data_IF_751692149267
#
_entry.id   IF_751692149267
#
_cell.length_a   1.000
_cell.length_b   1.000
_cell.length_c   1.000
_cell.angle_alpha   90.00
_cell.angle_beta   90.00
_cell.angle_gamma   90.00
#
_symmetry.space_group_name_H-M   'P 1'
#
loop_
_entity.id
_entity.type
_entity.pdbx_description
1 polymer ?
#
# COMPACT_ATOMS: atom_id res chain seq x y z
N UNK A 1 62.10 55.30 -64.32
CA UNK A 1 62.68 56.27 -63.42
C UNK A 1 61.47 56.18 -62.31
N UNK A 2 61.97 55.06 -61.06
CA UNK A 2 62.00 55.71 -60.27
C UNK A 2 60.58 55.16 -59.09
N UNK A 3 59.85 54.48 -58.26
CA UNK A 3 60.82 54.21 -57.17
C UNK A 3 59.04 54.22 -56.36
N UNK A 4 58.55 53.11 -55.47
CA UNK A 4 57.99 53.04 -53.83
C UNK A 4 57.38 54.30 -53.52
N UNK A 5 56.08 53.82 -52.96
CA UNK A 5 55.54 53.53 -51.13
C UNK A 5 54.35 53.42 -51.25
N UNK A 6 54.08 52.65 -50.00
CA UNK A 6 52.71 52.29 -49.25
C UNK A 6 52.56 53.22 -48.59
N UNK A 7 50.96 53.56 -48.09
CA UNK A 7 50.23 53.79 -47.46
C UNK A 7 48.79 53.08 -47.29
N UNK A 8 48.62 52.52 -46.03
CA UNK A 8 47.58 51.73 -45.41
C UNK A 8 46.37 52.05 -45.29
N UNK A 9 45.21 52.15 -45.63
CA UNK A 9 43.88 52.72 -44.82
C UNK A 9 43.16 51.51 -44.65
N UNK A 10 42.75 51.24 -43.47
CA UNK A 10 41.49 49.89 -42.90
C UNK A 10 40.31 50.97 -42.96
N UNK A 11 39.54 50.03 -43.64
CA UNK A 11 38.02 50.25 -43.49
C UNK A 11 37.68 49.12 -42.62
N UNK A 12 37.22 49.47 -41.15
CA UNK A 12 36.58 48.51 -40.57
C UNK A 12 35.18 48.27 -40.67
N UNK A 13 35.04 47.21 -40.83
CA UNK A 13 33.53 46.94 -41.14
C UNK A 13 33.08 46.81 -39.63
N UNK A 14 32.26 47.46 -39.29
CA UNK A 14 31.45 47.02 -37.75
C UNK A 14 30.22 46.58 -38.02
N UNK A 15 30.13 44.90 -38.35
CA UNK A 15 29.22 44.12 -38.12
C UNK A 15 28.45 44.18 -36.79
N UNK A 16 27.01 44.40 -36.35
CA UNK A 16 26.82 44.66 -35.25
C UNK A 16 26.01 42.76 -35.69
N UNK A 17 26.88 42.13 -35.14
CA UNK A 17 25.99 40.68 -34.74
C UNK A 17 25.22 41.17 -33.70
N UNK A 18 23.97 41.16 -33.46
CA UNK A 18 23.22 41.25 -31.93
C UNK A 18 22.68 39.83 -31.70
N UNK A 19 23.60 39.02 -30.68
CA UNK A 19 23.59 38.11 -30.47
C UNK A 19 22.36 38.08 -29.29
N UNK A 20 21.37 37.28 -29.90
CA UNK A 20 20.19 36.84 -28.70
C UNK A 20 20.66 35.76 -28.51
N UNK A 21 21.02 36.04 -27.27
CA UNK A 21 21.40 34.95 -26.28
C UNK A 21 19.96 34.32 -25.77
N UNK A 22 19.23 33.13 -26.55
CA UNK A 22 18.40 32.22 -25.93
C UNK A 22 19.17 31.84 -24.82
N UNK A 23 18.47 32.22 -23.43
CA UNK A 23 18.78 31.67 -22.15
C UNK A 23 18.09 30.34 -22.77
N UNK A 24 18.25 29.13 -23.36
CA UNK A 24 18.05 27.72 -22.80
C UNK A 24 17.37 27.82 -21.25
N UNK A 25 16.75 28.12 -20.50
CA UNK A 25 16.43 27.24 -19.50
C UNK A 25 16.37 26.20 -19.82
N UNK A 26 17.59 25.50 -19.30
CA UNK A 26 17.31 24.11 -19.06
C UNK A 26 16.35 23.45 -18.45
N UNK A 27 14.90 24.09 -18.94
CA UNK A 27 13.67 22.96 -18.10
C UNK A 27 14.10 21.98 -18.93
N UNK A 28 14.57 20.51 -18.23
CA UNK A 28 14.56 19.17 -18.59
C UNK A 28 13.46 18.84 -18.58
N UNK A 29 12.56 18.83 -20.21
CA UNK A 29 11.52 17.55 -19.74
C UNK A 29 11.74 16.39 -19.16
N UNK A 30 11.42 16.25 -18.46
CA UNK A 30 11.51 14.27 -17.73
C UNK A 30 11.15 13.55 -18.73
N UNK A 31 11.99 12.89 -19.38
CA UNK A 31 11.25 11.55 -20.54
C UNK A 31 10.26 10.90 -20.03
N UNK A 32 9.43 10.53 -21.03
CA UNK A 32 8.27 10.15 -20.66
C UNK A 32 8.39 8.44 -19.77
N UNK A 33 9.05 8.04 -20.01
CA UNK A 33 9.83 6.87 -19.28
C UNK A 33 9.75 6.62 -17.84
N UNK A 34 10.19 7.59 -17.16
CA UNK A 34 10.27 7.78 -16.03
C UNK A 34 8.85 7.66 -14.93
N UNK A 35 7.88 7.58 -15.32
CA UNK A 35 6.90 7.24 -14.59
C UNK A 35 5.67 6.04 -15.38
N UNK A 36 6.72 5.42 -15.77
CA UNK A 36 5.92 3.76 -16.47
C UNK A 36 4.89 3.36 -15.38
N UNK A 37 6.00 2.68 -14.51
CA UNK A 37 5.16 1.57 -13.49
C UNK A 37 3.68 1.98 -12.73
N UNK A 38 4.56 3.42 -11.98
CA UNK A 38 3.39 3.70 -11.35
C UNK A 38 1.79 4.48 -11.81
N UNK A 39 1.82 4.72 -13.16
CA UNK A 39 0.53 4.80 -14.10
C UNK A 39 0.02 3.21 -14.45
N UNK A 40 0.98 2.09 -14.76
CA UNK A 40 0.34 0.86 -14.91
C UNK A 40 -0.54 0.63 -13.43
N UNK A 41 0.47 1.00 -12.52
CA UNK A 41 -0.41 0.32 -11.07
C UNK A 41 -1.85 0.97 -10.80
N UNK A 42 -1.82 2.45 -11.01
CA UNK A 42 -3.10 3.19 -11.21
C UNK A 42 -4.45 2.42 -11.78
N UNK A 43 -3.71 2.22 -13.15
CA UNK A 43 -4.72 1.71 -14.17
C UNK A 43 -5.24 0.16 -13.42
N UNK A 44 -4.35 -0.60 -12.74
CA UNK A 44 -4.60 -1.49 -12.25
C UNK A 44 -5.87 -1.80 -10.71
N UNK A 45 -5.22 -0.81 -9.76
CA UNK A 45 -5.96 -0.56 -8.56
C UNK A 45 -6.55 0.35 -8.63
N UNK A 46 -6.81 1.21 -9.48
CA UNK A 46 -7.71 2.24 -9.60
C UNK A 46 -7.07 3.78 -8.57
N UNK A 47 -7.46 5.00 -8.53
CA UNK A 47 -7.09 6.24 -8.22
C UNK A 47 -7.68 6.77 -6.99
N UNK A 48 -9.40 6.27 -6.67
CA UNK A 48 -10.24 6.63 -6.01
C UNK A 48 -9.51 6.73 -4.23
N UNK A 49 -9.12 5.82 -4.01
CA UNK A 49 -8.59 5.86 -2.52
C UNK A 49 -7.04 6.49 -2.22
N UNK A 50 -6.79 6.74 -3.36
CA UNK A 50 -5.13 7.43 -3.07
C UNK A 50 -5.32 8.75 -2.62
N UNK A 51 -4.42 8.91 -1.58
CA UNK A 51 -4.02 9.69 -0.84
C UNK A 51 -2.73 10.31 -1.05
N UNK A 52 -2.49 11.64 -0.84
CA UNK A 52 -1.28 12.57 -1.06
C UNK A 52 -0.98 12.72 0.01
N UNK A 53 0.99 13.02 0.27
CA UNK A 53 1.51 13.33 1.36
C UNK A 53 1.24 14.92 1.56
N UNK A 54 1.51 15.46 2.44
CA UNK A 54 1.73 16.81 3.08
C UNK A 54 3.05 17.08 2.78
N UNK A 55 3.14 18.87 2.61
CA UNK A 55 4.66 18.92 2.17
C UNK A 55 5.86 18.41 2.63
N UNK A 56 5.98 17.62 4.09
CA UNK A 56 6.61 17.11 4.69
C UNK A 56 6.92 15.78 4.62
N UNK A 57 6.03 15.28 3.67
CA UNK A 57 6.39 13.86 3.37
C UNK A 57 5.45 12.85 4.04
N UNK A 58 4.54 13.35 5.12
CA UNK A 58 3.54 12.41 5.60
C UNK A 58 2.32 12.40 5.08
N UNK A 59 1.70 11.02 5.30
CA UNK A 59 0.15 11.09 5.00
C UNK A 59 -0.85 10.83 5.98
N UNK A 60 -1.39 11.74 6.46
CA UNK A 60 -2.76 11.50 7.40
C UNK A 60 -3.76 10.93 6.93
N UNK A 61 -3.77 9.45 6.62
CA UNK A 61 -5.31 9.31 6.23
C UNK A 61 -6.32 9.05 7.38
N UNK A 62 -7.56 8.01 7.50
CA UNK A 62 -8.50 8.18 8.29
C UNK A 62 -8.22 7.38 9.72
N UNK A 63 -7.34 6.94 9.70
CA UNK A 63 -6.85 5.99 10.81
C UNK A 63 -5.30 5.93 11.05
N UNK A 64 -4.46 6.43 10.38
CA UNK A 64 -2.85 6.37 10.43
C UNK A 64 -2.25 7.07 10.20
N UNK A 65 -1.36 7.71 10.39
CA UNK A 65 -0.19 8.44 9.91
C UNK A 65 1.04 7.49 9.29
N UNK A 66 0.69 7.78 8.02
CA UNK A 66 1.81 7.16 7.05
C UNK A 66 3.03 8.23 7.00
N UNK A 67 4.49 7.68 7.27
CA UNK A 67 5.91 8.21 6.62
C UNK A 67 6.26 7.27 5.25
N UNK A 68 6.53 7.80 3.90
CA UNK A 68 6.67 7.24 3.46
C UNK A 68 8.57 6.49 3.53
N UNK A 69 9.14 6.23 2.78
CA UNK A 69 10.87 6.55 2.37
C UNK A 69 11.26 6.99 1.69
N UNK A 70 12.77 6.90 1.90
CA UNK A 70 13.45 8.39 1.12
C UNK A 70 14.60 7.58 0.87
N UNK A 71 15.56 8.42 0.71
CA UNK A 71 16.89 8.33 0.31
C UNK A 71 17.24 7.84 1.74
N UNK A 72 17.04 8.05 3.08
CA UNK A 72 17.56 7.98 4.29
C UNK A 72 16.62 7.00 5.10
N UNK A 73 15.46 6.45 4.60
CA UNK A 73 14.78 6.03 4.82
C UNK A 73 14.41 4.49 4.32
N UNK A 74 14.59 3.16 4.58
CA UNK A 74 14.68 2.46 4.01
C UNK A 74 13.33 1.67 4.17
N UNK A 75 12.05 2.02 4.76
CA UNK A 75 10.88 1.71 5.30
C UNK A 75 9.73 2.48 4.99
N UNK A 76 8.74 2.11 5.48
CA UNK A 76 7.43 2.53 5.47
C UNK A 76 6.95 2.59 6.64
N UNK A 77 6.92 3.83 7.48
CA UNK A 77 6.48 3.81 8.90
C UNK A 77 4.88 3.96 9.26
N UNK A 78 4.18 3.42 9.81
CA UNK A 78 2.99 3.63 10.04
C UNK A 78 2.25 3.65 11.61
N UNK A 79 1.92 4.72 11.67
CA UNK A 79 1.67 5.63 13.12
C UNK A 79 0.79 5.32 13.29
N UNK A 80 -0.96 5.01 14.50
CA UNK A 80 -1.29 4.84 14.76
C UNK A 80 -2.03 6.20 15.28
N UNK A 81 -2.89 6.67 15.11
CA UNK A 81 -3.48 8.34 15.83
C UNK A 81 -3.71 7.95 17.23
N UNK A 82 -4.48 6.56 17.57
CA UNK A 82 -4.68 5.88 18.92
C UNK A 82 -3.31 6.21 19.80
N UNK A 83 -3.96 6.68 21.20
CA UNK A 83 -2.39 6.75 22.29
C UNK A 83 -2.06 5.83 22.39
N UNK A 84 -0.25 5.82 22.66
CA UNK A 84 0.48 5.09 22.78
C UNK A 84 0.47 3.53 22.06
N UNK A 85 -0.25 3.57 20.96
CA UNK A 85 0.02 2.03 19.81
C UNK A 85 1.52 2.69 19.32
N UNK A 86 2.32 1.48 19.42
CA UNK A 86 3.58 1.56 18.75
C UNK A 86 3.98 1.12 16.84
N UNK A 87 4.81 2.28 16.07
CA UNK A 87 4.78 2.06 15.01
C UNK A 87 4.52 0.79 14.48
N UNK A 88 4.14 0.05 13.68
CA UNK A 88 4.14 -0.92 12.37
C UNK A 88 5.15 -0.15 11.20
N UNK A 89 6.49 -0.76 11.28
CA UNK A 89 7.12 -0.28 9.79
C UNK A 89 7.52 -1.96 8.85
N UNK A 90 6.65 -1.54 7.48
CA UNK A 90 7.06 -2.23 6.71
C UNK A 90 8.56 -1.95 6.27
N UNK A 91 9.43 -2.54 5.86
CA UNK A 91 10.90 -2.46 4.87
C UNK A 91 10.05 -2.41 3.64
N UNK A 92 11.04 -2.19 2.84
CA UNK A 92 11.28 -2.03 1.20
C UNK A 92 11.68 -3.45 0.65
N UNK A 93 11.37 -3.84 -0.41
CA UNK A 93 11.33 -5.23 -1.35
C UNK A 93 13.02 -5.12 -0.81
N UNK A 94 13.28 -6.79 -0.45
CA UNK A 94 14.43 -6.75 -0.49
C UNK A 94 15.70 -6.05 0.06
N UNK A 95 15.21 -4.86 0.31
CA UNK A 95 16.48 -4.01 0.98
C UNK A 95 16.53 -3.19 0.14
N UNK A 96 15.97 -2.81 -1.00
CA UNK A 96 16.29 -2.42 -1.96
C UNK A 96 17.15 -0.75 -1.90
N UNK A 97 18.14 -0.39 -2.97
CA UNK A 97 18.49 0.75 -2.30
C UNK A 97 17.54 2.00 -3.41
N UNK A 98 17.01 2.56 -2.43
CA UNK A 98 16.60 3.99 -3.62
C UNK A 98 16.38 5.13 -3.51
N UNK A 99 15.88 5.74 -4.33
CA UNK A 99 16.15 7.53 -4.29
C UNK A 99 14.84 8.46 -4.10
N UNK A 100 14.86 9.47 -4.44
CA UNK A 100 13.61 10.39 -4.29
C UNK A 100 12.58 9.30 -5.55
N UNK A 101 11.21 9.34 -5.06
CA UNK A 101 10.39 9.16 -5.59
C UNK A 101 9.92 10.50 -6.71
N UNK A 102 9.39 9.78 -7.89
CA UNK A 102 8.61 10.76 -9.29
C UNK A 102 7.18 10.05 -8.58
N UNK A 103 6.82 11.22 -7.98
CA UNK A 103 4.93 11.49 -7.57
C UNK A 103 4.26 11.71 -9.26
N UNK A 104 3.44 10.64 -8.93
CA UNK A 104 2.33 10.36 -10.10
C UNK A 104 1.49 12.18 -9.56
N UNK A 105 0.28 12.53 -11.30
CA UNK A 105 -0.65 12.99 -10.27
C UNK A 105 -1.62 13.03 -9.39
N UNK A 106 -1.72 11.59 -9.22
CA UNK A 106 -3.24 11.43 -8.28
C UNK A 106 -2.58 10.17 -7.45
N UNK A 107 -1.16 10.68 -7.12
CA UNK A 107 -0.67 9.96 -5.33
C UNK A 107 0.00 9.14 -5.61
N UNK A 108 0.55 8.18 -6.83
CA UNK A 108 1.44 7.10 -6.92
C UNK A 108 2.90 7.44 -6.57
N UNK A 109 3.87 7.11 -5.77
CA UNK A 109 5.08 7.23 -5.70
C UNK A 109 5.76 6.06 -6.15
N UNK A 110 6.42 6.54 -6.96
CA UNK A 110 7.66 5.49 -8.05
C UNK A 110 8.99 5.89 -7.66
N UNK A 111 9.83 4.60 -6.79
CA UNK A 111 10.99 4.75 -6.36
C UNK A 111 11.61 4.02 -7.39
N UNK A 112 12.97 4.24 -8.26
CA UNK A 112 13.42 4.65 -9.24
C UNK A 112 14.95 3.09 -8.54
N UNK A 113 15.15 1.82 -8.81
CA UNK A 113 15.68 1.13 -8.07
C UNK A 113 16.65 0.54 -8.74
N UNK A 114 16.87 -0.88 -9.59
CA UNK A 114 17.84 -0.93 -10.17
C UNK A 114 17.56 -1.30 -11.51
N UNK A 115 18.18 -2.02 -12.76
CA UNK A 115 17.47 -2.36 -13.90
C UNK A 115 16.68 -3.60 -14.21
N UNK A 116 16.28 -4.09 -12.57
CA UNK A 116 15.94 -5.34 -12.79
C UNK A 116 14.40 -5.04 -12.04
N UNK A 117 14.43 -3.69 -11.14
CA UNK A 117 13.27 -3.82 -10.15
C UNK A 117 13.00 -1.81 -9.78
N UNK A 118 11.82 -1.92 -9.66
CA UNK A 118 11.10 -0.31 -9.14
C UNK A 118 9.99 -1.22 -8.12
N UNK A 119 9.91 0.57 -7.41
CA UNK A 119 8.82 0.06 -6.20
C UNK A 119 7.97 1.60 -6.65
N UNK A 120 6.68 1.14 -6.36
CA UNK A 120 6.10 1.98 -6.62
C UNK A 120 4.90 1.97 -5.05
N UNK A 121 4.96 3.25 -4.70
CA UNK A 121 3.68 2.96 -3.05
C UNK A 121 2.73 4.23 -3.77
N UNK A 122 1.43 3.23 -2.82
CA UNK A 122 0.51 3.83 -3.05
C UNK A 122 -0.09 4.12 -1.91
N UNK A 123 0.11 5.40 -1.05
CA UNK A 123 -0.33 5.46 0.17
C UNK A 123 -2.26 5.51 -0.35
N UNK A 124 -2.85 5.40 1.08
CA UNK A 124 -4.47 4.71 0.76
C UNK A 124 -5.39 5.65 2.01
N UNK A 125 -6.77 6.05 1.76
CA UNK A 125 -7.08 6.34 3.09
C UNK A 125 -7.34 5.04 4.20
N UNK A 126 -6.74 4.39 4.03
CA UNK A 126 -6.92 2.87 5.37
C UNK A 126 -5.67 2.03 5.29
N UNK A 127 -4.58 2.51 4.28
CA UNK A 127 -2.94 2.16 4.45
C UNK A 127 -2.25 2.54 3.35
N UNK A 128 -1.39 1.10 2.55
CA UNK A 128 -0.51 1.84 2.14
C UNK A 128 -0.55 0.30 0.90
N UNK A 129 -0.41 0.58 -0.27
CA UNK A 129 0.15 -0.89 -0.90
C UNK A 129 1.28 -0.53 -1.60
N UNK A 130 2.53 -1.32 -1.79
CA UNK A 130 3.87 -1.62 -1.78
C UNK A 130 3.87 -2.41 -2.81
N UNK A 131 3.83 -1.84 -4.24
CA UNK A 131 3.90 -2.75 -5.59
C UNK A 131 5.11 -2.55 -6.07
N UNK A 132 5.97 -3.49 -6.47
CA UNK A 132 7.17 -4.10 -7.06
C UNK A 132 6.78 -4.03 -8.44
N UNK A 133 7.56 -3.48 -8.97
CA UNK A 133 7.82 -3.51 -10.75
C UNK A 133 9.13 -4.20 -11.10
N UNK A 134 8.58 -5.49 -11.42
CA UNK A 134 9.67 -6.45 -11.86
C UNK A 134 10.17 -6.18 -13.33
N UNK A 135 10.72 -5.92 -13.70
CA UNK A 135 11.39 -4.80 -15.11
C UNK A 135 11.67 -5.98 -16.01
N UNK A 136 12.57 -7.60 -15.75
CA UNK A 136 12.85 -7.89 -16.81
C UNK A 136 12.82 -9.61 -16.15
N UNK A 137 13.38 -10.00 -17.26
CA UNK A 137 13.06 -12.04 -16.81
C UNK A 137 14.88 -12.37 -15.27
N UNK A 138 15.96 -11.01 -15.21
CA UNK A 138 17.07 -11.31 -14.12
C UNK A 138 16.72 -10.45 -12.96
N UNK A 139 15.02 -10.02 -12.83
CA UNK A 139 14.93 -9.94 -11.35
C UNK A 139 15.00 -11.13 -10.66
N UNK A 140 14.84 -10.83 -9.05
CA UNK A 140 14.59 -11.94 -8.40
C UNK A 140 13.10 -12.38 -8.31
N UNK A 141 12.89 -13.69 -7.76
CA UNK A 141 11.51 -14.14 -7.69
C UNK A 141 10.87 -13.35 -6.64
N UNK A 142 11.68 -13.66 -5.71
CA UNK A 142 10.93 -12.69 -3.68
C UNK A 142 11.47 -12.11 -3.76
N UNK A 143 10.38 -11.47 -2.94
CA UNK A 143 10.67 -10.02 -2.63
C UNK A 143 10.30 -9.99 -0.99
N UNK A 144 11.40 -9.72 -0.38
CA UNK A 144 11.20 -9.76 1.15
C UNK A 144 10.74 -8.46 1.60
N UNK A 145 9.88 -8.52 2.16
CA UNK A 145 9.25 -7.19 3.32
C UNK A 145 9.17 -7.41 4.34
N UNK A 146 10.56 -6.72 5.09
CA UNK A 146 11.05 -7.11 6.84
C UNK A 146 10.18 -6.02 7.32
N UNK A 147 9.32 -6.82 8.61
CA UNK A 147 8.57 -5.72 9.57
C UNK A 147 9.02 -5.74 10.72
N UNK A 148 9.51 -4.35 11.08
CA UNK A 148 9.87 -3.88 12.51
C UNK A 148 8.08 -4.09 13.20
N UNK A 149 7.68 -5.02 13.75
CA UNK A 149 6.20 -4.88 14.54
C UNK A 149 6.63 -4.77 16.40
N UNK A 150 5.63 -4.48 16.88
CA UNK A 150 5.35 -4.39 18.09
C UNK A 150 6.00 -5.76 19.23
N UNK A 151 6.76 -5.71 20.53
CA UNK A 151 6.76 -6.82 21.10
C UNK A 151 5.58 -8.06 21.26
N UNK A 152 5.86 -8.67 20.94
CA UNK A 152 4.34 -9.64 21.05
C UNK A 152 3.18 -9.63 19.84
N UNK A 153 3.79 -8.84 18.81
CA UNK A 153 3.31 -9.09 17.66
C UNK A 153 3.76 -10.08 16.50
N UNK A 154 3.20 -10.41 15.51
CA UNK A 154 3.50 -11.33 14.64
C UNK A 154 2.37 -11.42 13.14
N UNK A 155 3.24 -11.84 12.43
CA UNK A 155 2.80 -12.30 10.89
C UNK A 155 1.87 -13.38 11.25
N UNK A 156 0.63 -13.80 11.07
CA UNK A 156 0.13 -15.41 10.52
C UNK A 156 -1.21 -14.86 9.50
N UNK A 157 -0.75 -16.78 8.59
CA UNK A 157 -1.85 -16.53 7.72
C UNK A 157 -3.28 -16.61 8.07
N UNK A 158 -4.20 -16.31 7.61
CA UNK A 158 -5.68 -16.42 7.93
C UNK A 158 -6.02 -17.83 8.05
N UNK A 159 -5.26 -18.93 7.26
CA UNK A 159 -6.18 -20.34 7.57
C UNK A 159 -5.45 -20.90 8.96
N UNK A 160 -4.39 -20.39 9.03
CA UNK A 160 -3.55 -20.94 10.59
C UNK A 160 -4.29 -20.21 11.52
N UNK A 161 -4.29 -18.61 11.53
CA UNK A 161 -5.40 -17.98 12.30
C UNK A 161 -6.36 -18.59 12.98
N UNK A 162 -7.59 -19.41 11.68
CA UNK A 162 -9.36 -19.77 12.35
C UNK A 162 -8.86 -21.48 12.63
N UNK A 163 -7.47 -22.31 12.27
CA UNK A 163 -6.97 -23.37 12.44
C UNK A 163 -7.33 -24.36 11.11
N UNK A 164 -7.01 -25.97 10.84
CA UNK A 164 -7.31 -26.88 9.85
C UNK A 164 -9.03 -26.91 9.75
N UNK A 165 -9.75 -27.32 10.75
CA UNK A 165 -10.70 -27.13 11.02
C UNK A 165 -12.00 -26.73 9.86
N UNK A 166 -11.43 -25.14 10.30
CA UNK A 166 -11.88 -24.27 9.88
C UNK A 166 -11.44 -23.36 8.03
N UNK A 167 -10.52 -24.48 7.48
CA UNK A 167 -9.92 -24.08 6.55
C UNK A 167 -11.20 -24.69 5.17
N UNK A 168 -11.79 -23.85 4.47
CA UNK A 168 -12.52 -23.97 3.55
C UNK A 168 -12.01 -23.94 2.03
N UNK A 169 -12.17 -24.78 1.09
CA UNK A 169 -11.61 -25.16 -0.13
C UNK A 169 -11.47 -23.70 -0.90
N UNK A 170 -12.02 -22.72 -0.74
CA UNK A 170 -11.19 -21.37 -1.03
C UNK A 170 -10.39 -21.05 -0.32
N UNK A 171 -9.79 -21.21 -0.12
CA UNK A 171 -8.24 -20.83 1.10
C UNK A 171 -8.12 -19.35 0.68
N UNK A 172 -8.31 -18.33 1.97
CA UNK A 172 -8.13 -16.82 1.55
C UNK A 172 -6.97 -16.97 1.97
N UNK A 173 -5.82 -16.66 1.00
CA UNK A 173 -4.42 -16.60 1.23
C UNK A 173 -3.93 -14.94 1.94
N UNK A 174 -4.86 -14.32 2.55
CA UNK A 174 -4.23 -12.70 3.51
C UNK A 174 -3.48 -13.19 4.67
N UNK A 175 -2.81 -12.45 5.02
CA UNK A 175 -1.80 -12.23 6.16
C UNK A 175 -2.29 -11.17 6.99
N UNK A 176 -2.69 -11.99 8.05
CA UNK A 176 -3.08 -10.57 9.49
C UNK A 176 -1.64 -10.66 10.14
N UNK A 177 -1.26 -9.00 10.43
CA UNK A 177 -0.42 -8.81 12.00
C UNK A 177 -1.41 -8.69 12.70
N UNK A 178 -1.14 -9.40 14.01
CA UNK A 178 -1.63 -9.98 15.49
C UNK A 178 -1.19 -9.45 16.34
N UNK A 179 -1.87 -8.95 17.12
CA UNK A 179 -0.80 -8.95 18.86
C UNK A 179 -0.44 -10.04 19.46
N UNK A 180 -0.52 -9.96 20.87
CA UNK A 180 0.03 -10.78 21.99
C UNK A 180 -1.46 -11.36 22.14
N UNK A 181 -2.65 -10.86 22.13
CA UNK A 181 -3.43 -11.21 22.47
C UNK A 181 -4.04 -12.21 21.12
N UNK A 182 -3.43 -12.09 20.34
CA UNK A 182 -3.63 -12.57 19.02
C UNK A 182 -4.71 -11.81 17.95
N UNK A 183 -4.80 -10.70 18.48
CA UNK A 183 -6.00 -9.67 17.90
C UNK A 183 -5.44 -8.92 16.45
N UNK A 184 -6.39 -9.22 15.44
CA UNK A 184 -5.97 -8.24 14.37
C UNK A 184 -5.86 -7.32 14.17
N UNK A 185 -4.46 -6.69 13.88
CA UNK A 185 -4.15 -4.98 14.16
C UNK A 185 -4.37 -4.63 12.26
N UNK A 186 -3.72 -5.18 11.41
CA UNK A 186 -3.70 -5.13 9.71
C UNK A 186 -3.92 -6.13 9.11
N UNK A 187 -3.82 -5.95 7.95
CA UNK A 187 -4.46 -7.14 6.83
C UNK A 187 -3.34 -6.91 5.77
N UNK A 188 -2.63 -7.91 5.14
CA UNK A 188 -1.92 -8.06 3.74
C UNK A 188 -2.98 -8.71 3.31
N UNK A 189 -3.83 -7.91 1.61
CA UNK A 189 -4.54 -8.64 1.16
C UNK A 189 -4.26 -9.92 0.59
N UNK A 190 -4.81 -10.61 -0.12
CA UNK A 190 -4.23 -12.21 -1.22
C UNK A 190 -2.83 -11.25 -1.97
N UNK A 191 -2.26 -11.96 -2.52
CA UNK A 191 -1.27 -11.64 -3.02
C UNK A 191 -1.46 -11.89 -4.58
N UNK A 192 -0.85 -10.84 -5.03
CA UNK A 192 -1.40 -10.83 -6.82
C UNK A 192 -0.17 -10.77 -7.61
N UNK A 193 -0.19 -11.00 -8.95
CA UNK A 193 1.19 -10.18 -9.80
C UNK A 193 0.04 -10.60 -10.92
N UNK A 194 0.32 -8.70 -12.16
CA UNK A 194 -0.08 -8.96 -13.67
C UNK A 194 0.94 -8.98 -14.48
N UNK A 195 1.02 -9.50 -15.58
CA UNK A 195 2.30 -8.99 -16.28
C UNK A 195 1.77 -8.21 -17.35
N UNK A 196 2.51 -6.99 -18.32
CA UNK A 196 2.38 -5.93 -19.14
C UNK A 196 0.95 -6.04 -20.32
N UNK A 197 0.62 -7.88 -20.23
CA UNK A 197 -0.36 -7.74 -20.79
C UNK A 197 -2.05 -7.72 -20.25
N UNK A 198 -1.95 -7.31 -18.88
CA UNK A 198 -2.59 -7.85 -17.88
C UNK A 198 -2.84 -9.30 -17.19
N UNK A 199 -2.20 -10.04 -18.18
CA UNK A 199 -2.22 -11.35 -17.60
C UNK A 199 -1.93 -12.03 -15.77
N UNK A 200 -2.58 -12.69 -15.50
CA UNK A 200 -2.15 -13.18 -13.86
C UNK A 200 -1.27 -13.87 -14.13
N UNK A 201 0.09 -13.73 -13.01
CA UNK A 201 1.45 -14.57 -12.84
C UNK A 201 1.02 -15.08 -12.04
N UNK A 202 1.17 -16.39 -11.64
CA UNK A 202 1.47 -17.18 -10.45
C UNK A 202 2.43 -16.57 -9.33
N UNK A 203 1.50 -16.36 -8.25
CA UNK A 203 2.17 -16.01 -7.07
C UNK A 203 1.39 -15.93 -5.74
N UNK A 204 2.31 -16.25 -4.81
CA UNK A 204 1.58 -16.27 -2.88
C UNK A 204 2.58 -15.62 -1.87
N UNK A 205 2.36 -15.62 -0.81
CA UNK A 205 2.87 -15.25 0.39
C UNK A 205 3.86 -16.00 1.18
N UNK A 206 5.41 -16.28 1.37
CA UNK A 206 5.84 -17.11 2.56
C UNK A 206 5.77 -16.06 3.94
N UNK A 207 5.75 -16.79 4.68
CA UNK A 207 6.05 -15.70 6.05
C UNK A 207 7.39 -16.55 6.87
N UNK A 208 8.38 -15.86 7.19
CA UNK A 208 9.76 -16.09 7.52
C UNK A 208 10.06 -15.09 9.15
N UNK A 209 9.75 -15.56 10.20
CA UNK A 209 9.85 -14.92 11.19
C UNK A 209 8.58 -13.60 11.24
N UNK A 210 8.83 -12.37 11.25
CA UNK A 210 8.42 -11.25 10.78
C UNK A 210 8.64 -10.63 9.38
N UNK A 211 8.59 -11.63 8.64
CA UNK A 211 8.90 -11.16 7.10
C UNK A 211 8.02 -11.91 6.51
N UNK A 212 7.38 -10.94 5.17
CA UNK A 212 6.46 -11.24 4.59
C UNK A 212 7.15 -11.37 3.05
N UNK A 213 7.22 -12.69 2.63
CA UNK A 213 7.87 -12.94 1.23
C UNK A 213 6.71 -12.63 -0.15
N UNK A 214 6.71 -12.26 -0.75
CA UNK A 214 6.11 -12.51 -2.15
C UNK A 214 6.82 -13.42 -2.93
N UNK A 215 6.74 -14.01 -3.28
CA UNK A 215 7.02 -15.20 -4.40
C UNK A 215 6.38 -15.06 -5.53
N UNK A 216 7.36 -14.64 -6.80
CA UNK A 216 6.37 -14.20 -7.73
C UNK A 216 7.34 -15.26 -9.02
N UNK A 217 6.39 -16.20 -9.97
CA UNK A 217 6.68 -17.14 -10.64
C UNK A 217 6.25 -16.88 -12.32
N UNK A 218 7.60 -15.71 -12.29
CA UNK A 218 7.22 -15.39 -14.02
C UNK A 218 8.37 -16.57 -15.06
N UNK A 219 8.16 -16.41 -16.26
CA UNK A 219 9.10 -17.45 -17.08
C UNK A 219 9.16 -16.81 -18.22
N UNK A 220 9.71 -17.45 -19.35
CA UNK A 220 10.64 -17.00 -20.47
C UNK A 220 8.73 -16.59 -21.64
N UNK A 221 7.81 -16.79 -20.95
CA UNK A 221 6.63 -16.52 -21.67
C UNK A 221 6.03 -15.26 -21.30
N UNK A 222 6.05 -14.91 -19.73
CA UNK A 222 5.53 -13.72 -19.31
C UNK A 222 6.32 -12.91 -19.62
N UNK A 223 5.39 -11.25 -20.41
CA UNK A 223 5.69 -10.02 -20.40
C UNK A 223 5.83 -9.02 -19.47
N UNK A 224 7.14 -8.54 -19.57
CA UNK A 224 7.55 -7.42 -18.32
C UNK A 224 6.75 -5.51 -18.53
N UNK A 225 6.92 -5.16 -17.92
CA UNK A 225 7.16 -5.31 -16.31
C UNK A 225 5.70 -6.13 -15.42
N UNK A 226 6.09 -6.91 -14.92
CA UNK A 226 5.38 -7.57 -13.88
C UNK A 226 5.23 -6.76 -12.48
N UNK A 227 3.76 -6.23 -12.52
CA UNK A 227 3.49 -5.55 -11.28
C UNK A 227 2.80 -6.59 -10.58
N UNK A 228 3.42 -6.53 -8.94
CA UNK A 228 3.17 -7.41 -7.82
C UNK A 228 3.20 -6.60 -6.76
N UNK A 229 2.25 -7.16 -5.68
CA UNK A 229 1.90 -6.53 -4.40
C UNK A 229 3.13 -6.75 -3.37
N UNK A 230 3.06 -6.11 -2.45
CA UNK A 230 1.43 -6.56 -1.39
C UNK A 230 0.63 -5.11 -1.07
N UNK A 231 -0.62 -5.45 -0.68
CA UNK A 231 -1.45 -4.36 -0.05
C UNK A 231 -1.55 -4.60 1.51
N UNK A 232 -1.51 -3.48 1.85
CA UNK A 232 -1.72 -3.33 3.16
C UNK A 232 -2.75 -2.47 3.58
N UNK A 233 -3.40 -2.98 4.92
CA UNK A 233 -4.61 -2.22 5.28
C UNK A 233 -4.72 -2.22 6.73
N UNK A 234 -4.74 -0.76 6.89
CA UNK A 234 -4.54 -0.47 8.71
C UNK A 234 -5.87 -0.89 8.88
N UNK A 235 -6.71 -1.24 10.03
CA UNK A 235 -8.26 -1.84 10.51
C UNK A 235 -8.25 -1.26 11.78
N UNK A 236 -6.97 -0.71 12.15
CA UNK A 236 -7.37 0.43 13.76
C UNK A 236 -7.79 -0.09 14.66
N UNK A 237 -7.51 0.07 15.80
CA UNK A 237 -8.17 -0.88 17.36
C UNK A 237 -9.45 -0.35 17.55
N UNK A 238 -10.01 0.73 16.44
CA UNK A 238 -11.29 1.23 17.24
C UNK A 238 -12.50 0.38 15.61
N UNK A 239 -12.03 -0.86 14.70
CA UNK A 239 -12.60 -1.68 14.60
C UNK A 239 -13.00 -2.68 15.30
N UNK A 240 -13.61 -2.24 16.34
CA UNK A 240 -14.36 -2.73 17.49
C UNK A 240 -15.01 -3.92 17.67
N UNK A 241 -15.64 -4.70 16.08
CA UNK A 241 -16.20 -5.40 15.57
C UNK A 241 -15.17 -6.48 15.22
N UNK A 242 -13.77 -6.60 14.96
CA UNK A 242 -13.06 -7.07 14.55
C UNK A 242 -12.28 -7.40 15.65
N UNK A 243 -11.87 -6.59 16.44
CA UNK A 243 -10.85 -6.48 17.77
C UNK A 243 -11.62 -7.36 18.55
N UNK A 244 -13.05 -7.42 18.99
CA UNK A 244 -13.96 -7.88 19.99
C UNK A 244 -14.16 -9.35 19.13
N UNK A 245 -14.28 -9.55 17.68
CA UNK A 245 -14.48 -11.17 17.44
C UNK A 245 -13.11 -11.70 17.53
N UNK A 246 -11.96 -11.27 17.73
CA UNK A 246 -10.84 -11.92 17.94
C UNK A 246 -10.71 -12.13 19.51
N UNK A 247 -10.72 -10.84 20.02
CA UNK A 247 -10.15 -11.24 21.90
C UNK A 247 -11.54 -12.01 22.65
N UNK A 248 -12.62 -12.82 22.47
CA UNK A 248 -13.50 -12.60 22.59
C UNK A 248 -13.35 -14.29 23.64
N UNK A 249 -11.98 -15.02 22.74
CA UNK A 249 -12.00 -16.23 23.11
C UNK A 249 -13.58 -17.45 22.87
N UNK A 250 -14.33 -16.99 22.20
CA UNK A 250 -15.97 -17.56 21.76
C UNK A 250 -15.26 -18.42 20.63
N UNK A 251 -14.53 -19.26 20.52
CA UNK A 251 -14.20 -19.84 19.43
C UNK A 251 -15.01 -21.12 19.90
N UNK A 252 -16.36 -21.31 19.71
CA UNK A 252 -17.21 -22.31 19.20
C UNK A 252 -17.23 -22.39 17.87
N UNK A 253 -16.85 -23.71 17.23
CA UNK A 253 -16.31 -24.21 15.94
C UNK A 253 -17.96 -23.14 14.76
N UNK A 254 -19.06 -23.56 15.13
CA UNK A 254 -20.31 -23.11 14.93
C UNK A 254 -20.13 -21.81 14.28
N UNK A 255 -19.86 -20.78 15.24
CA UNK A 255 -19.98 -19.18 15.28
C UNK A 255 -18.94 -18.85 13.95
N UNK A 256 -17.64 -19.37 13.93
CA UNK A 256 -16.55 -19.28 12.75
C UNK A 256 -16.95 -19.85 11.42
N UNK A 257 -17.85 -20.67 11.12
CA UNK A 257 -18.82 -20.61 9.69
C UNK A 257 -19.67 -19.61 9.26
N UNK A 258 -20.47 -19.26 10.42
CA UNK A 258 -21.24 -17.96 9.93
C UNK A 258 -20.47 -16.86 9.67
N UNK A 259 -19.66 -16.56 10.53
CA UNK A 259 -18.16 -15.22 10.29
C UNK A 259 -18.11 -15.39 9.01
N UNK A 260 -17.15 -16.53 8.43
CA UNK A 260 -16.83 -16.61 7.58
C UNK A 260 -17.39 -16.54 6.25
N UNK A 261 -18.80 -17.14 6.62
CA UNK A 261 -19.92 -16.72 5.60
C UNK A 261 -20.05 -15.74 5.06
N UNK A 262 -20.58 -14.36 6.17
CA UNK A 262 -20.76 -12.88 6.76
C UNK A 262 -19.43 -11.91 5.89
N UNK A 263 -18.31 -12.43 6.20
CA UNK A 263 -16.80 -12.14 5.64
C UNK A 263 -16.82 -12.23 4.17
N UNK A 264 -17.04 -13.30 3.94
CA UNK A 264 -17.19 -13.75 2.25
C UNK A 264 -17.92 -12.72 1.40
N UNK A 265 -19.56 -12.99 2.24
CA UNK A 265 -20.20 -12.28 1.44
C UNK A 265 -19.69 -10.79 1.86
N UNK A 266 -18.99 -10.13 2.42
CA UNK A 266 -18.82 -8.49 2.35
C UNK A 266 -17.01 -8.47 1.70
N UNK A 267 -17.11 -9.74 0.97
CA UNK A 267 -15.53 -9.48 0.08
C UNK A 267 -14.16 -9.62 0.12
N UNK A 268 -14.42 -10.69 1.51
CA UNK A 268 -13.29 -11.33 2.57
C UNK A 268 -12.63 -9.72 3.33
N UNK A 269 -11.59 -10.08 4.29
CA UNK A 269 -11.34 -9.83 5.09
C UNK A 269 -10.77 -8.57 5.36
N UNK A 270 -10.08 -8.04 4.64
CA UNK A 270 -9.55 -6.85 3.50
C UNK A 270 -10.83 -5.95 2.77
N UNK A 271 -11.95 -6.59 2.12
CA UNK A 271 -13.03 -5.20 1.91
C UNK A 271 -13.70 -4.93 3.17
N UNK A 272 -13.79 -6.23 4.16
CA UNK A 272 -14.44 -5.97 5.45
C UNK A 272 -13.79 -4.95 6.41
N UNK A 273 -12.87 -4.95 6.37
CA UNK A 273 -11.92 -3.82 6.92
C UNK A 273 -11.72 -2.49 6.25
N UNK A 274 -12.21 -2.22 5.07
CA UNK A 274 -12.19 -1.37 3.75
C UNK A 274 -13.85 -0.62 4.54
N UNK A 275 -14.86 -1.11 4.54
CA UNK A 275 -16.17 -0.76 4.67
C UNK A 275 -16.58 -0.62 6.35
N UNK A 276 -15.27 -1.00 7.03
CA UNK A 276 -15.67 -0.65 8.89
C UNK A 276 -14.98 0.97 9.00
N UNK A 277 -14.05 1.08 8.32
CA UNK A 277 -13.05 2.05 8.34
C UNK A 277 -13.86 3.60 7.58
N UNK A 278 -14.49 3.37 6.16
CA UNK A 278 -15.26 4.33 5.51
C UNK A 278 -16.27 4.72 6.29
N UNK A 279 -16.53 4.39 7.85
CA UNK A 279 -17.76 4.41 8.79
C UNK A 279 -17.26 5.63 9.82
N UNK A 280 -17.83 6.14 10.51
CA UNK A 280 -17.48 7.25 11.72
C UNK A 280 -18.23 6.50 13.06
N UNK A 281 -19.47 5.96 12.50
CA UNK A 281 -20.54 5.76 13.58
C UNK A 281 -20.72 4.07 13.53
N UNK A 282 -21.15 3.41 14.57
CA UNK A 282 -21.75 2.03 14.15
C UNK A 282 -22.71 2.07 13.56
N UNK A 283 -23.75 2.82 13.61
CA UNK A 283 -24.79 3.23 12.86
C UNK A 283 -24.33 2.97 11.46
N UNK A 284 -24.13 3.76 11.07
CA UNK A 284 -23.17 4.09 9.71
C UNK A 284 -22.57 2.77 9.07
N UNK A 285 -21.61 2.05 9.91
CA UNK A 285 -20.92 0.90 9.68
C UNK A 285 -21.79 -0.17 9.43
N UNK A 286 -22.56 -0.41 9.83
CA UNK A 286 -24.21 -1.64 9.70
C UNK A 286 -24.55 -1.12 8.24
N UNK A 287 -25.06 0.60 8.16
CA UNK A 287 -25.49 0.66 6.77
C UNK A 287 -24.83 0.23 5.57
N UNK A 288 -23.43 0.51 5.96
CA UNK A 288 -22.95 0.35 4.70
C UNK A 288 -22.24 -1.14 4.41
N UNK A 289 -22.09 -1.64 5.37
CA UNK A 289 -21.68 -3.30 5.24
C UNK A 289 -23.04 -4.09 5.49
N UNK A 290 -24.34 -3.81 5.33
CA UNK A 290 -25.75 -4.02 4.93
C UNK A 290 -26.05 -4.93 6.08
N UNK A 291 -26.86 -5.96 5.41
CA UNK A 291 -26.94 -7.01 6.11
C UNK A 291 -26.20 -8.16 6.32
N UNK A 292 -25.46 -8.38 5.57
CA UNK A 292 -23.81 -9.05 5.86
C UNK A 292 -23.53 -8.45 7.22
N UNK A 293 -22.88 -7.28 7.43
CA UNK A 293 -21.95 -7.07 8.17
C UNK A 293 -22.92 -6.45 9.90
N UNK A 294 -24.98 -6.67 9.55
CA UNK A 294 -25.17 -6.63 10.91
C UNK A 294 -25.45 -8.48 11.18
N UNK A 295 -25.27 -8.76 10.44
CA UNK A 295 -25.86 -10.24 10.51
C UNK A 295 -24.40 -11.18 11.48
N UNK A 296 -23.02 -10.59 10.79
CA UNK A 296 -21.95 -10.31 11.61
C UNK A 296 -21.62 -10.05 12.84
N UNK A 297 -22.04 -8.66 12.87
CA UNK A 297 -22.09 -7.89 14.07
C UNK A 297 -23.10 -8.20 15.45
N UNK A 298 -24.53 -8.97 14.86
CA UNK A 298 -25.57 -10.09 15.99
C UNK A 298 -24.79 -11.47 16.14
N UNK A 299 -24.45 -12.08 15.23
CA UNK A 299 -23.82 -13.18 15.89
C UNK A 299 -22.25 -12.83 16.84
N UNK A 300 -21.22 -12.19 16.29
CA UNK A 300 -20.26 -11.55 17.39
C UNK A 300 -20.78 -11.07 18.93
N UNK A 301 -21.88 -10.37 18.68
CA UNK A 301 -22.16 -9.58 19.84
C UNK A 301 -23.41 -10.12 20.85
N UNK A 302 -24.26 -11.38 19.86
CA UNK A 302 -25.56 -11.93 20.25
C UNK A 302 -26.33 -10.38 20.25
N UNK A 303 -27.71 -10.70 19.78
CA UNK A 303 -28.80 -9.71 19.84
C UNK A 303 -28.90 -8.57 20.84
N UNK A 304 -28.74 -9.08 21.63
CA UNK A 304 -28.39 -8.16 22.70
C UNK A 304 -27.38 -7.42 22.99
N UNK A 305 -25.95 -7.43 22.47
CA UNK A 305 -24.93 -7.03 22.62
C UNK A 305 -25.24 -5.63 21.40
N UNK A 306 -25.66 -5.66 20.24
CA UNK A 306 -25.99 -4.71 19.56
C UNK A 306 -26.81 -3.73 19.79
N UNK A 307 -28.15 -3.66 20.81
CA UNK A 307 -28.48 -2.65 21.56
C UNK A 307 -27.83 -1.95 22.46
N UNK A 308 -26.44 -3.19 23.40
CA UNK A 308 -25.56 -2.19 24.06
C UNK A 308 -24.87 -1.30 23.65
N UNK A 309 -23.70 -1.83 22.55
CA UNK A 309 -23.49 -0.90 21.68
C UNK A 309 -23.73 0.42 21.54
N UNK A 310 -25.15 0.67 21.05
CA UNK A 310 -25.85 1.51 20.70
C UNK A 310 -26.15 2.51 21.78
N UNK A 311 -26.30 2.19 22.91
CA UNK A 311 -26.25 2.93 24.04
C UNK A 311 -25.33 3.25 24.65
N UNK A 312 -23.72 3.11 24.84
CA UNK A 312 -22.61 3.24 24.89
C UNK A 312 -21.96 4.66 23.80
N UNK A 313 -22.58 4.19 22.81
CA UNK A 313 -22.21 5.74 21.18
C UNK A 313 -23.15 7.10 22.09
N UNK A 314 -24.48 6.44 21.87
CA UNK A 314 -25.14 7.62 22.37
C UNK A 314 -25.06 8.53 23.66
N UNK A 315 -24.30 7.76 24.66
CA UNK A 315 -23.46 8.72 25.71
C UNK A 315 -22.05 9.41 25.46
N UNK A 316 -21.55 8.85 24.51
CA UNK A 316 -20.01 9.83 24.36
C UNK A 316 -20.72 10.58 23.50
N UNK A 317 -21.65 11.24 22.52
CA UNK A 317 -22.40 12.57 22.03
C UNK A 317 -23.16 13.42 23.00
N UNK A 318 -22.75 12.96 24.54
CA UNK A 318 -23.36 14.33 25.26
C UNK A 318 -22.27 14.88 26.28
N UNK A 319 -21.11 14.93 25.81
CA UNK A 319 -20.41 15.40 26.57
C UNK A 319 -19.51 16.27 25.81
#
# INVERSE_FOLDING_TARGET
MKIFNKIFMVFLSLVLFTSIVFIHSNVQATTPDEIDAAKAVEEITGTEELVKADDDGSINNDINTIKLPDQFLNEIIVSSDLDNEPDIKIGIPNEMKIGNPVVTKDGSYQYNGNENVDLVIQPTDVGVRSVVSINNENAPKKYDFKLDLPEGHKLVFSSDYFGEELALEDDIEEVFVVDENNIIQSIFGEAWAKDANGNDVPTHYEIIDNSLIQVVEFNKNTAFPVLADPDWVAIGACSAALTWFVGSNLLVAAKLIKVKKYINALGGFKETAKLITQATTWEEKLRVGGSALKSLAAEITGVAGLYACNKFIKKKKKK
#
